data_IF_233232979456
#
_entry.id   IF_233232979456
#
_cell.length_a   1.000
_cell.length_b   1.000
_cell.length_c   1.000
_cell.angle_alpha   90.00
_cell.angle_beta   90.00
_cell.angle_gamma   90.00
#
_symmetry.space_group_name_H-M   'P 1'
#
loop_
_entity.id
_entity.type
_entity.pdbx_description
1 polymer ?
#
# COMPACT_ATOMS: atom_id res chain seq x y z
N UNK A 1 6.88 -5.12 -13.79
CA UNK A 1 6.47 -5.86 -12.34
C UNK A 1 7.70 -6.19 -11.61
N UNK A 2 8.01 -5.74 -10.80
CA UNK A 2 9.23 -6.28 -9.44
C UNK A 2 9.16 -5.27 -8.20
N UNK A 3 8.65 -5.44 -7.24
CA UNK A 3 9.07 -4.95 -6.02
C UNK A 3 9.62 -5.93 -5.13
N UNK A 4 10.92 -6.27 -5.07
CA UNK A 4 11.46 -7.03 -4.43
C UNK A 4 13.03 -6.53 -4.66
N UNK A 5 14.11 -6.67 -3.73
CA UNK A 5 13.90 -6.23 -2.12
C UNK A 5 14.44 -5.93 -1.66
N UNK A 6 14.10 -5.24 -0.42
CA UNK A 6 14.84 -4.52 0.84
C UNK A 6 15.93 -5.17 0.86
N UNK A 7 17.35 -5.03 0.24
CA UNK A 7 18.68 -5.27 0.88
C UNK A 7 19.45 -4.32 1.50
N UNK A 8 19.65 -4.75 2.88
CA UNK A 8 20.71 -4.61 3.30
C UNK A 8 21.82 -4.48 3.34
N UNK A 9 22.66 -3.37 3.18
CA UNK A 9 22.96 -2.61 4.27
C UNK A 9 23.47 -1.33 4.07
N UNK A 10 23.01 -0.65 5.01
CA UNK A 10 23.35 0.95 5.17
C UNK A 10 22.47 2.26 4.50
N UNK A 11 21.43 2.56 5.36
CA UNK A 11 20.65 3.59 5.21
C UNK A 11 19.42 3.15 4.23
N UNK A 12 18.31 3.69 4.45
CA UNK A 12 16.64 4.04 4.35
C UNK A 12 16.29 2.98 3.38
N UNK A 13 14.76 2.53 3.65
CA UNK A 13 14.00 1.86 2.91
C UNK A 13 12.90 2.63 3.39
N UNK A 14 12.39 3.79 3.24
CA UNK A 14 11.37 4.32 3.29
C UNK A 14 9.80 4.04 2.86
N UNK A 15 9.82 3.20 2.31
CA UNK A 15 8.64 2.45 1.73
C UNK A 15 8.76 0.66 1.43
N UNK A 16 7.94 0.38 2.24
CA UNK A 16 7.93 -1.42 2.17
C UNK A 16 6.70 -1.25 1.30
N UNK A 17 6.55 -1.85 -0.40
CA UNK A 17 5.73 -2.64 -0.98
C UNK A 17 5.00 -3.75 -0.04
N UNK A 18 3.46 -3.23 0.54
CA UNK A 18 3.00 -5.35 0.33
C UNK A 18 2.70 -5.18 -0.92
N UNK A 19 3.90 -5.49 -1.91
CA UNK A 19 3.52 -5.86 -3.45
C UNK A 19 2.77 -7.21 -3.52
N UNK A 20 2.17 -8.07 -2.48
CA UNK A 20 1.04 -9.16 -2.63
C UNK A 20 -0.11 -8.87 -2.11
N UNK A 21 -1.13 -9.58 -2.57
CA UNK A 21 -2.68 -9.42 -1.81
C UNK A 21 -2.59 -9.78 -0.89
N UNK A 22 -3.91 -9.87 -0.12
CA UNK A 22 -3.91 -10.25 1.32
C UNK A 22 -2.75 -10.31 2.38
N UNK A 23 -1.71 -9.17 2.12
CA UNK A 23 -0.52 -8.68 3.29
C UNK A 23 -0.95 -7.68 3.71
N UNK A 24 -0.85 -7.56 5.18
CA UNK A 24 -0.97 -6.48 5.85
C UNK A 24 0.48 -5.40 6.13
N UNK A 25 0.70 -4.75 6.48
CA UNK A 25 1.66 -3.72 6.82
C UNK A 25 2.63 -4.59 8.42
N UNK A 26 1.94 -4.94 9.24
CA UNK A 26 2.54 -5.72 10.10
C UNK A 26 3.57 -6.33 10.07
N UNK A 27 2.87 -7.39 9.65
CA UNK A 27 3.59 -8.39 8.92
C UNK A 27 4.65 -8.69 8.30
N UNK A 28 4.55 -7.65 6.75
CA UNK A 28 5.63 -7.20 5.95
C UNK A 28 6.74 -6.09 6.90
N UNK A 29 6.55 -5.70 7.60
CA UNK A 29 7.45 -4.48 8.12
C UNK A 29 8.32 -5.43 9.28
N UNK A 30 7.61 -6.15 10.20
CA UNK A 30 8.45 -7.30 10.99
C UNK A 30 8.77 -8.13 10.40
N UNK A 31 9.00 -8.57 9.41
CA UNK A 31 9.45 -9.39 8.24
C UNK A 31 11.10 -8.93 7.73
N UNK A 32 11.12 -7.81 8.28
CA UNK A 32 12.24 -6.73 7.81
C UNK A 32 13.06 -6.28 8.90
N UNK A 33 12.57 -7.03 10.41
CA UNK A 33 12.77 -6.24 11.76
C UNK A 33 12.01 -4.70 12.17
N UNK A 34 11.73 -4.45 11.43
CA UNK A 34 10.85 -2.62 11.75
C UNK A 34 9.27 -2.92 12.02
N UNK A 35 8.93 -1.54 12.28
CA UNK A 35 7.29 -1.84 12.64
C UNK A 35 7.11 -1.06 12.07
N UNK A 36 5.36 -0.91 11.53
CA UNK A 36 4.44 -0.48 10.68
C UNK A 36 4.25 1.29 11.13
N UNK A 37 4.54 2.03 10.26
CA UNK A 37 4.02 3.75 10.85
C UNK A 37 2.38 3.68 10.21
N UNK A 38 1.53 4.18 11.25
CA UNK A 38 0.22 4.58 10.64
C UNK A 38 0.29 5.92 10.27
N UNK A 39 1.41 6.30 10.96
CA UNK A 39 1.27 8.05 10.68
C UNK A 39 1.56 8.59 9.19
N UNK A 40 2.71 7.44 8.84
CA UNK A 40 3.48 7.11 7.68
C UNK A 40 2.46 6.86 6.81
N UNK A 41 1.55 6.03 6.88
CA UNK A 41 0.53 5.53 5.66
C UNK A 41 -0.52 6.71 5.25
N UNK A 42 -0.83 7.34 6.34
CA UNK A 42 -1.24 8.89 6.34
C UNK A 42 -0.36 9.39 5.48
N UNK A 43 0.95 9.63 5.54
CA UNK A 43 1.69 10.69 4.85
C UNK A 43 2.28 10.20 3.09
N UNK A 44 1.87 8.88 3.01
CA UNK A 44 2.17 7.90 1.62
C UNK A 44 0.69 8.09 1.24
N UNK A 45 -0.56 8.94 1.85
CA UNK A 45 -1.51 8.92 1.22
C UNK A 45 -2.22 9.44 0.13
N UNK A 46 -1.57 9.81 -1.22
CA UNK A 46 -1.54 10.65 -2.36
C UNK A 46 -1.76 9.64 -3.68
N UNK A 47 -2.61 10.27 -4.84
CA UNK A 47 -2.78 9.87 -5.76
C UNK A 47 -1.30 9.74 -6.76
N UNK A 48 -0.57 10.72 -6.01
CA UNK A 48 0.98 11.47 -6.90
C UNK A 48 1.90 10.59 -6.02
N UNK A 49 1.65 10.26 -4.76
CA UNK A 49 2.68 8.48 -4.18
C UNK A 49 2.10 7.36 -5.06
N UNK A 50 0.91 7.34 -4.86
CA UNK A 50 0.46 5.91 -5.66
C UNK A 50 0.95 5.64 -6.60
N UNK A 51 0.61 6.51 -7.75
CA UNK A 51 1.63 6.83 -8.83
C UNK A 51 2.93 6.28 -9.19
N UNK A 52 3.99 7.01 -8.38
CA UNK A 52 5.24 6.77 -8.43
C UNK A 52 5.50 5.10 -8.09
N UNK A 53 4.20 4.15 -7.09
CA UNK A 53 5.19 3.28 -6.97
C UNK A 53 3.76 1.98 -7.37
N UNK A 54 2.36 2.49 -8.39
CA UNK A 54 1.67 1.39 -8.55
C UNK A 54 1.63 2.06 -10.45
N UNK A 55 1.03 1.17 -10.67
CA UNK A 55 0.75 1.66 -12.73
C UNK A 55 -0.36 2.58 -12.32
N UNK A 56 -1.69 2.70 -11.52
CA UNK A 56 -2.51 3.27 -11.30
C UNK A 56 -3.25 3.44 -13.15
N UNK A 57 -3.60 2.55 -13.93
CA UNK A 57 -3.55 2.94 -15.55
C UNK A 57 -5.33 3.31 -15.60
N UNK A 58 -5.79 2.82 -14.51
CA UNK A 58 -7.04 3.64 -14.53
C UNK A 58 -7.36 5.04 -13.80
N UNK A 59 -6.47 5.59 -13.29
CA UNK A 59 -6.45 7.07 -12.54
C UNK A 59 -6.52 6.15 -10.68
N UNK A 60 -7.14 7.52 -10.44
CA UNK A 60 -7.04 7.76 -8.77
C UNK A 60 -8.73 7.30 -8.28
N UNK A 61 -9.12 7.00 -6.93
CA UNK A 61 -9.96 6.86 -6.73
C UNK A 61 -10.42 7.12 -5.18
N UNK A 62 -11.22 8.14 -4.41
CA UNK A 62 -11.00 8.39 -3.30
C UNK A 62 -12.42 6.95 -2.44
N UNK A 63 -11.92 6.19 -0.96
CA UNK A 63 -12.43 5.27 -1.18
C UNK A 63 -12.20 5.14 0.34
N UNK A 64 -12.90 4.36 0.97
CA UNK A 64 -12.08 3.74 2.36
C UNK A 64 -12.50 2.61 2.56
N UNK A 65 -11.39 1.72 3.35
CA UNK A 65 -10.86 0.51 3.20
C UNK A 65 -9.19 0.75 4.42
N UNK A 66 -9.44 -0.02 5.61
CA UNK A 66 -7.85 -0.27 6.33
C UNK A 66 -7.18 -0.70 5.83
N UNK A 67 -7.15 -1.51 4.53
CA UNK A 67 -5.45 -1.89 3.18
C UNK A 67 -5.08 -0.19 3.01
N UNK A 68 -5.96 0.57 2.71
CA UNK A 68 -5.63 2.03 1.49
C UNK A 68 -4.75 2.66 2.31
N UNK A 69 -3.95 3.77 1.75
CA UNK A 69 -3.71 3.69 0.36
C UNK A 69 -3.47 2.18 -0.31
N UNK A 70 -3.92 2.56 -1.32
CA UNK A 70 -3.77 0.53 -2.25
C UNK A 70 -4.02 0.87 -4.35
N UNK A 71 -3.85 -0.03 -4.43
CA UNK A 71 -4.04 -0.14 -6.32
C UNK A 71 -4.89 -1.39 -6.07
N UNK A 72 -5.80 -1.25 -7.14
CA UNK A 72 -6.99 -2.47 -7.21
C UNK A 72 -6.20 -3.16 -7.88
N UNK A 73 -5.81 -4.82 -8.08
CA UNK A 73 -4.97 -5.32 -8.92
C UNK A 73 -5.89 -5.33 -10.22
N UNK A 74 -5.39 -5.72 -11.47
CA UNK A 74 -6.15 -5.91 -13.00
C UNK A 74 -7.23 -7.42 -12.99
N UNK A 75 -6.74 -8.06 -11.72
CA UNK A 75 -7.43 -9.75 -11.47
C UNK A 75 -8.67 -9.11 -10.93
N UNK A 76 -8.86 -8.31 -9.98
CA UNK A 76 -10.44 -8.06 -9.64
C UNK A 76 -11.31 -7.63 -10.64
N UNK A 77 -12.71 -8.01 -9.67
CA UNK A 77 -14.20 -8.11 -10.64
C UNK A 77 -14.20 -6.66 -11.18
N UNK A 78 -14.86 -6.30 -12.34
CA UNK A 78 -14.71 -5.02 -12.97
C UNK A 78 -15.85 -3.98 -11.63
N UNK A 79 -16.23 -4.76 -11.12
CA UNK A 79 -17.02 -3.94 -10.04
C UNK A 79 -15.99 -3.54 -9.10
N UNK A 80 -14.97 -3.53 -8.85
CA UNK A 80 -14.21 -3.17 -7.97
C UNK A 80 -12.98 -2.21 -8.24
N UNK A 81 -13.27 -1.56 -9.60
CA UNK A 81 -12.63 -0.62 -10.74
C UNK A 81 -10.90 -1.43 -10.41
N UNK A 82 -10.92 -2.59 -11.03
CA UNK A 82 -9.29 -2.81 -11.25
C UNK A 82 -8.23 -1.75 -12.23
N UNK A 83 -7.16 -1.56 -11.76
CA UNK A 83 -6.35 -0.59 -12.28
C UNK A 83 -6.27 0.88 -11.71
N UNK A 84 -7.24 1.07 -10.96
CA UNK A 84 -7.55 2.44 -9.59
C UNK A 84 -6.33 2.10 -8.47
N UNK A 85 -5.96 3.54 -8.25
CA UNK A 85 -5.31 3.81 -7.35
C UNK A 85 -6.23 4.27 -6.36
N UNK A 86 -6.57 3.83 -4.93
CA UNK A 86 -7.75 3.92 -3.70
C UNK A 86 -6.40 4.95 -3.03
N UNK A 87 -7.38 6.14 -2.88
CA UNK A 87 -6.81 6.99 -1.89
C UNK A 87 -7.88 7.28 -0.63
N UNK A 88 -7.05 7.06 0.57
CA UNK A 88 -8.13 6.48 2.03
C UNK A 88 -8.76 7.92 2.41
N UNK A 89 -10.01 8.45 2.15
CA UNK A 89 -10.59 9.70 2.69
C UNK A 89 -11.00 10.01 4.16
N UNK A 90 -10.72 8.72 5.06
CA UNK A 90 -10.72 9.23 6.36
C UNK A 90 -9.83 8.86 7.57
N UNK A 91 -9.14 9.54 8.10
CA UNK A 91 -7.87 10.15 8.52
C UNK A 91 -7.69 8.82 9.68
N UNK A 92 -9.14 8.11 10.47
CA UNK A 92 -9.07 7.65 11.55
C UNK A 92 -9.04 6.01 10.87
N UNK A 93 -8.42 5.57 9.29
CA UNK A 93 -9.15 4.53 9.05
C UNK A 93 -7.55 3.69 8.57
N UNK A 94 -6.48 4.52 8.90
CA UNK A 94 -4.84 4.13 8.73
C UNK A 94 -4.83 3.11 9.51
N UNK A 95 -4.41 1.73 9.00
CA UNK A 95 -4.42 0.42 9.66
C UNK A 95 -3.43 -0.51 8.99
N UNK A 96 -2.40 -0.46 10.04
CA UNK A 96 -1.31 -1.69 9.88
C UNK A 96 -1.45 -3.53 9.70
N UNK A 97 -2.81 -3.54 10.52
CA UNK A 97 -3.88 -4.87 10.42
C UNK A 97 -4.02 -5.29 8.83
N UNK A 98 -4.57 -3.85 8.37
CA UNK A 98 -5.33 -4.17 6.82
C UNK A 98 -4.44 -4.95 5.92
N UNK A 99 -5.71 -5.39 5.27
CA UNK A 99 -5.37 -6.15 4.06
C UNK A 99 -6.40 -6.65 3.47
N UNK A 100 -6.58 -6.60 2.27
CA UNK A 100 -7.28 -7.37 1.10
C UNK A 100 -7.32 -7.99 0.01
N UNK A 101 -7.95 -9.25 -0.41
CA UNK A 101 -7.75 -9.59 -1.67
C UNK A 101 -7.53 -9.30 -2.55
N UNK A 102 -8.14 -7.54 -3.36
CA UNK A 102 -7.98 -7.44 -4.47
C UNK A 102 -7.43 -6.45 -4.22
N UNK A 103 -6.17 -5.83 -3.60
CA UNK A 103 -5.42 -4.39 -3.80
C UNK A 103 -3.86 -5.39 -3.42
N UNK A 104 -2.88 -4.72 -3.83
CA UNK A 104 -1.54 -4.15 -2.87
C UNK A 104 -1.52 -3.05 -2.27
N UNK A 105 -0.95 -2.73 -1.19
CA UNK A 105 -0.69 -1.49 -0.49
C UNK A 105 0.76 -1.03 -0.48
N UNK A 106 1.13 0.49 -0.06
CA UNK A 106 2.08 0.73 0.41
C UNK A 106 2.21 0.62 1.85
N UNK A 107 3.68 0.09 2.63
CA UNK A 107 3.49 0.03 3.33
C UNK A 107 4.64 0.90 3.96
N UNK A 108 4.88 1.59 5.25
CA UNK A 108 5.49 2.44 5.51
C UNK A 108 6.09 2.02 6.95
N UNK A 109 7.18 1.54 7.16
CA UNK A 109 8.35 0.69 8.20
C UNK A 109 9.03 2.05 8.71
N UNK A 110 9.23 1.95 10.30
CA UNK A 110 10.74 2.74 10.89
C UNK A 110 10.64 1.23 11.88
#
# INVERSE_FOLDING_TARGET
MQCRPCITIGVTCPLGCADWQNENCAQVCSSHGLKCSADGLRAVNSCKILKEKFPCENGCSESFGPDQPAYVVPSALRMHQPGVCLVNQRGDMFSCDGKHPNTRRICTCT
#
